data_IF_896464520604
#
_entry.id   IF_896464520604
#
_cell.length_a   1.000
_cell.length_b   1.000
_cell.length_c   1.000
_cell.angle_alpha   90.00
_cell.angle_beta   90.00
_cell.angle_gamma   90.00
#
_symmetry.space_group_name_H-M   'P 1'
#
loop_
_entity.id
_entity.type
_entity.pdbx_description
1 polymer ?
#
# COMPACT_ATOMS: atom_id res chain seq x y z
N UNK A 1 -8.17 1.22 18.78
CA UNK A 1 -9.24 -0.12 17.77
C UNK A 1 -8.79 0.07 16.21
N UNK A 2 -8.11 -1.11 15.93
CA UNK A 2 -7.94 -0.55 13.98
C UNK A 2 -9.26 -1.09 13.88
N UNK A 3 -10.82 -0.27 14.31
CA UNK A 3 -12.00 -0.65 13.24
C UNK A 3 -11.99 -0.18 11.82
N UNK A 4 -11.51 -0.76 10.84
CA UNK A 4 -11.97 -0.54 9.28
C UNK A 4 -11.17 -0.04 8.39
N UNK A 5 -9.85 -0.72 8.28
CA UNK A 5 -9.09 -0.71 7.21
C UNK A 5 -9.40 -2.01 6.55
N UNK A 6 -9.55 -1.35 5.58
CA UNK A 6 -9.65 -2.21 3.82
C UNK A 6 -8.60 -3.17 3.86
N UNK A 7 -9.37 -4.68 3.63
CA UNK A 7 -8.22 -5.82 3.47
C UNK A 7 -6.97 -5.57 2.01
N UNK A 8 -6.06 -6.07 2.03
CA UNK A 8 -5.49 -6.21 0.53
C UNK A 8 -6.12 -6.41 -0.34
N UNK A 9 -7.34 -7.48 -0.42
CA UNK A 9 -8.13 -8.01 -1.27
C UNK A 9 -8.96 -7.08 -2.17
N UNK A 10 -9.71 -6.37 -1.28
CA UNK A 10 -10.58 -5.38 -1.40
C UNK A 10 -9.66 -4.03 -2.09
N UNK A 11 -8.86 -3.83 -1.74
CA UNK A 11 -7.77 -2.77 -2.18
C UNK A 11 -7.22 -3.15 -3.45
N UNK A 12 -6.71 -3.90 -3.60
CA UNK A 12 -6.19 -4.14 -4.87
C UNK A 12 -7.35 -3.82 -6.27
N UNK A 13 -8.33 -3.95 -5.82
CA UNK A 13 -9.44 -3.72 -6.91
C UNK A 13 -9.70 -2.04 -7.18
N UNK A 14 -9.03 -1.48 -6.01
CA UNK A 14 -9.39 -0.35 -6.26
C UNK A 14 -7.56 1.16 -6.85
N UNK A 15 -8.28 1.96 -6.88
CA UNK A 15 -6.87 2.84 -7.47
C UNK A 15 -6.00 3.22 -6.13
N UNK A 16 -5.15 3.89 -6.16
CA UNK A 16 -4.35 3.94 -5.15
C UNK A 16 -4.49 5.49 -4.87
N UNK A 17 -4.66 6.18 -5.50
CA UNK A 17 -5.45 7.46 -4.94
C UNK A 17 -6.76 7.82 -3.71
N UNK A 18 -7.51 6.27 -4.25
CA UNK A 18 -8.95 6.04 -3.14
C UNK A 18 -8.27 5.16 -1.81
N UNK A 19 -7.16 4.98 -2.04
CA UNK A 19 -6.43 4.57 -0.63
C UNK A 19 -6.70 5.07 -0.07
N UNK A 20 -6.99 5.16 1.89
CA UNK A 20 -6.73 6.10 2.71
C UNK A 20 -5.05 6.52 3.26
N UNK A 21 -4.37 6.88 4.03
CA UNK A 21 -3.44 7.73 4.73
C UNK A 21 -2.93 6.24 5.66
N UNK A 22 -4.00 5.78 6.19
CA UNK A 22 -3.31 4.53 7.28
C UNK A 22 -3.08 3.20 6.44
N UNK A 23 -4.06 2.85 5.29
CA UNK A 23 -4.28 1.67 4.50
C UNK A 23 -2.40 1.93 3.88
N UNK A 24 -2.13 3.14 3.20
CA UNK A 24 -1.07 3.35 2.81
C UNK A 24 0.14 3.03 3.45
N UNK A 25 0.10 3.89 4.77
CA UNK A 25 1.21 3.78 5.67
C UNK A 25 1.29 2.06 6.01
N UNK A 26 -0.16 1.46 6.37
CA UNK A 26 0.42 0.19 6.62
C UNK A 26 0.95 -0.92 5.92
N UNK A 27 0.47 -0.73 4.27
CA UNK A 27 0.88 -1.43 3.28
C UNK A 27 2.13 -1.03 2.62
N UNK A 28 2.34 0.10 2.79
CA UNK A 28 4.23 0.16 2.75
C UNK A 28 4.90 -0.18 3.46
N UNK A 29 4.49 -0.26 5.18
CA UNK A 29 5.02 -0.95 5.73
C UNK A 29 5.64 -2.08 5.86
N UNK A 30 4.46 -2.90 5.93
CA UNK A 30 4.07 -4.27 5.91
C UNK A 30 4.89 -5.08 4.36
N UNK A 31 4.79 -4.38 3.60
CA UNK A 31 5.55 -5.16 2.07
C UNK A 31 6.99 -4.72 1.84
N UNK A 32 7.32 -3.89 2.64
CA UNK A 32 9.25 -3.13 2.97
C UNK A 32 9.42 -4.15 4.04
N UNK A 33 9.12 -4.58 4.86
CA UNK A 33 9.64 -5.62 5.76
C UNK A 33 9.54 -6.64 5.11
N UNK A 34 9.25 -7.55 4.09
CA UNK A 34 9.00 -8.53 3.39
C UNK A 34 9.81 -8.11 1.78
N UNK A 35 10.60 -7.05 1.65
CA UNK A 35 11.27 -7.17 0.53
C UNK A 35 12.28 -8.20 0.01
N UNK A 36 13.12 -8.32 1.24
CA UNK A 36 13.67 -9.90 0.46
C UNK A 36 13.05 -11.44 -0.39
N UNK A 37 11.73 -11.40 0.24
CA UNK A 37 11.09 -12.68 0.00
C UNK A 37 9.65 -11.83 -0.90
N UNK A 38 9.31 -10.87 -1.12
CA UNK A 38 8.32 -10.37 -1.71
C UNK A 38 8.47 -10.67 -3.59
N UNK A 39 7.81 -11.22 -4.20
CA UNK A 39 7.72 -11.78 -5.80
C UNK A 39 7.50 -10.20 -6.31
N UNK A 40 7.96 -10.36 -7.86
CA UNK A 40 7.68 -9.18 -8.51
C UNK A 40 6.60 -8.25 -8.59
N UNK A 41 5.40 -8.72 -8.20
CA UNK A 41 4.03 -8.24 -8.55
C UNK A 41 3.81 -7.61 -6.67
N UNK A 42 4.19 -7.62 -6.23
CA UNK A 42 4.40 -7.15 -4.74
C UNK A 42 5.25 -6.13 -4.59
N UNK A 43 6.05 -5.96 -5.67
CA UNK A 43 7.41 -5.08 -5.73
C UNK A 43 6.72 -4.20 -6.48
N UNK A 44 5.97 -4.34 -7.35
CA UNK A 44 5.56 -3.04 -8.25
C UNK A 44 4.15 -2.39 -7.77
N UNK A 45 3.24 -3.35 -6.52
CA UNK A 45 2.56 -3.09 -5.44
C UNK A 45 2.80 -1.84 -4.64
N UNK A 46 4.24 -1.84 -3.67
CA UNK A 46 4.79 -1.32 -2.98
C UNK A 46 5.25 0.23 -3.89
N UNK A 47 6.17 -0.06 -4.96
CA UNK A 47 6.38 0.84 -5.78
C UNK A 47 5.28 1.88 -6.03
N UNK A 48 4.00 1.68 -6.72
CA UNK A 48 2.68 2.43 -7.08
C UNK A 48 2.67 3.19 -5.50
N UNK A 49 2.43 1.97 -4.31
CA UNK A 49 2.41 2.98 -3.26
C UNK A 49 3.24 4.24 -2.20
N UNK A 50 4.46 3.87 -2.70
CA UNK A 50 5.20 4.78 -2.97
C UNK A 50 4.80 6.11 -3.48
N UNK A 51 4.57 5.85 -5.23
CA UNK A 51 4.66 7.15 -5.78
C UNK A 51 3.22 7.55 -5.38
N UNK A 52 2.11 6.85 -5.02
CA UNK A 52 0.51 7.85 -4.25
C UNK A 52 1.02 8.70 -3.13
N UNK A 53 2.60 7.93 -2.08
CA UNK A 53 2.74 9.03 -1.03
C UNK A 53 3.22 10.09 -0.97
N UNK A 54 4.52 9.86 -2.18
CA UNK A 54 5.24 11.01 -2.73
C UNK A 54 4.08 12.22 -3.48
N UNK A 55 3.17 11.93 -4.52
CA UNK A 55 1.83 12.12 -4.99
C UNK A 55 1.39 13.24 -3.99
N UNK A 56 0.94 12.80 -2.59
CA UNK A 56 0.31 13.80 -1.49
C UNK A 56 0.87 14.51 -0.92
N UNK A 57 2.57 14.35 -0.87
CA UNK A 57 3.46 15.44 0.07
C UNK A 57 3.35 16.52 -0.87
N UNK A 58 3.68 16.96 -2.54
CA UNK A 58 3.74 17.74 -3.26
C UNK A 58 2.53 18.62 -3.36
#
# INVERSE_FOLDING_TARGET
>A
MEENRRDFTELSMISKQDWDKNELDYFQHALSQLLPYINPEGLSILHEINKEMQARKN
#
